data_IF_365469375519
#
_entry.id   IF_365469375519
#
_cell.length_a   1.000
_cell.length_b   1.000
_cell.length_c   1.000
_cell.angle_alpha   90.00
_cell.angle_beta   90.00
_cell.angle_gamma   90.00
#
_symmetry.space_group_name_H-M   'P 1'
#
loop_
_entity.id
_entity.type
_entity.pdbx_description
1 polymer ?
#
# COMPACT_ATOMS: atom_id res chain seq x y z
N UNK A 1 35.84 4.69 -23.71
CA UNK A 1 35.91 5.06 -22.27
C UNK A 1 34.33 5.85 -22.49
N UNK A 2 33.68 3.85 -21.90
CA UNK A 2 32.04 4.94 -22.02
C UNK A 2 31.93 4.70 -20.64
N UNK A 3 31.68 6.02 -20.17
CA UNK A 3 30.91 6.31 -18.85
C UNK A 3 29.19 5.58 -18.57
N UNK A 4 29.90 4.44 -17.73
CA UNK A 4 28.41 4.12 -16.77
C UNK A 4 28.02 4.80 -15.92
N UNK A 5 27.32 5.64 -15.71
CA UNK A 5 26.78 6.82 -14.83
C UNK A 5 25.52 5.66 -15.02
N UNK A 6 25.35 4.73 -13.55
CA UNK A 6 24.27 4.13 -13.17
C UNK A 6 23.45 4.65 -12.84
N UNK A 7 21.87 5.19 -14.37
CA UNK A 7 20.69 5.70 -14.21
C UNK A 7 19.70 4.91 -12.85
N UNK A 8 20.19 5.46 -12.13
CA UNK A 8 18.78 5.07 -11.11
C UNK A 8 17.76 6.03 -11.54
N UNK A 9 15.95 4.79 -11.79
CA UNK A 9 15.13 5.42 -11.87
C UNK A 9 14.58 6.33 -10.72
N UNK A 10 13.91 7.62 -10.75
CA UNK A 10 13.81 8.76 -10.27
C UNK A 10 13.03 8.37 -9.05
N UNK A 11 12.06 6.99 -9.10
CA UNK A 11 11.49 7.02 -7.92
C UNK A 11 12.28 6.84 -6.71
N UNK A 12 13.72 5.59 -7.65
CA UNK A 12 14.71 5.50 -6.33
C UNK A 12 15.83 6.54 -6.00
N UNK A 13 15.69 8.05 -6.57
CA UNK A 13 16.77 8.95 -6.23
C UNK A 13 16.66 9.80 -4.74
N UNK A 14 15.39 9.19 -4.06
CA UNK A 14 15.79 9.83 -3.03
C UNK A 14 15.74 8.53 -1.64
N UNK A 15 15.62 8.61 -0.27
CA UNK A 15 15.29 7.61 0.73
C UNK A 15 14.24 7.89 1.48
N UNK A 16 13.08 7.13 1.07
CA UNK A 16 12.08 6.45 1.53
C UNK A 16 11.43 5.49 2.23
N UNK A 17 10.35 5.48 3.36
CA UNK A 17 10.00 4.55 4.21
C UNK A 17 8.27 4.77 3.89
N UNK A 18 7.90 3.41 4.14
CA UNK A 18 6.36 3.74 4.28
C UNK A 18 6.57 2.29 5.05
N UNK A 19 4.57 2.38 5.00
CA UNK A 19 4.22 1.04 5.82
C UNK A 19 3.34 0.07 4.95
N UNK A 20 3.60 -1.10 5.70
CA UNK A 20 2.61 -2.01 4.85
C UNK A 20 0.94 -2.45 5.29
N UNK A 21 -0.13 -2.06 4.87
CA UNK A 21 -0.96 -2.10 5.96
C UNK A 21 -2.20 -2.49 4.75
N UNK A 22 -2.80 -3.49 4.74
CA UNK A 22 -4.08 -3.46 3.82
C UNK A 22 -5.73 -3.31 4.17
N UNK A 23 -6.12 -2.86 4.00
CA UNK A 23 -7.25 -2.22 3.91
C UNK A 23 -8.13 -2.88 4.70
N UNK A 24 -8.89 -4.20 4.84
CA UNK A 24 -9.26 -4.98 5.36
C UNK A 24 -8.94 -4.99 6.92
N UNK A 25 -7.40 -4.36 7.00
CA UNK A 25 -6.90 -4.33 8.51
C UNK A 25 -7.61 -2.68 9.09
N UNK A 26 -8.10 -2.00 8.47
CA UNK A 26 -8.39 -0.70 9.39
C UNK A 26 -9.58 -1.17 10.13
N UNK A 27 -10.01 -0.03 11.32
CA UNK A 27 -10.59 -0.44 12.81
C UNK A 27 -11.80 0.06 11.88
N UNK A 28 -13.19 -0.44 12.34
CA UNK A 28 -14.27 0.25 11.68
C UNK A 28 -15.61 -0.93 12.83
N UNK A 29 -16.62 -0.13 12.45
CA UNK A 29 -18.01 -0.59 12.83
C UNK A 29 -18.59 -2.26 12.06
N UNK A 30 -17.74 -2.13 11.17
CA UNK A 30 -18.03 -3.82 10.72
C UNK A 30 -17.19 -4.83 10.70
N UNK A 31 -17.04 -5.82 9.93
CA UNK A 31 -16.67 -7.14 10.67
C UNK A 31 -15.04 -7.16 10.02
N UNK A 32 -14.84 -6.28 8.52
CA UNK A 32 -13.72 -5.88 7.65
C UNK A 32 -13.79 -4.26 7.42
N UNK A 33 -12.29 -4.40 7.79
CA UNK A 33 -12.01 -2.48 7.23
C UNK A 33 -12.61 -2.34 5.59
N UNK A 34 -12.19 -1.11 5.29
CA UNK A 34 -13.15 -0.71 3.94
C UNK A 34 -12.15 0.68 3.93
N UNK A 35 -12.37 1.30 2.63
CA UNK A 35 -11.91 2.27 2.13
C UNK A 35 -12.71 3.25 2.06
N UNK A 36 -13.03 4.00 3.05
CA UNK A 36 -13.57 5.32 3.43
C UNK A 36 -13.45 6.27 4.42
N UNK A 37 -13.56 6.95 4.84
CA UNK A 37 -13.23 8.17 6.18
C UNK A 37 -11.52 7.85 6.90
N UNK A 38 -12.14 6.28 7.48
CA UNK A 38 -10.83 6.16 7.82
C UNK A 38 -9.52 5.35 7.29
N UNK A 39 -9.61 5.13 5.62
CA UNK A 39 -8.72 5.32 4.46
C UNK A 39 -8.01 6.82 4.42
N UNK A 40 -9.09 7.52 4.32
CA UNK A 40 -8.46 9.19 4.17
C UNK A 40 -7.82 9.33 5.30
N UNK A 41 -8.01 9.18 6.92
CA UNK A 41 -7.35 9.71 8.09
C UNK A 41 -6.45 8.69 7.53
N UNK A 42 -6.04 7.31 7.70
CA UNK A 42 -5.38 6.91 7.38
C UNK A 42 -3.81 7.71 6.46
N UNK A 43 -4.21 8.12 5.08
CA UNK A 43 -2.91 8.66 4.72
C UNK A 43 -2.32 10.75 4.89
N UNK A 44 -3.66 10.77 5.99
CA UNK A 44 -3.37 11.95 6.53
C UNK A 44 -2.01 11.60 7.50
N UNK A 45 -2.62 10.30 8.39
CA UNK A 45 -1.51 9.72 9.38
C UNK A 45 -0.17 9.73 8.45
N UNK A 46 0.01 9.26 7.48
CA UNK A 46 0.90 8.51 6.84
C UNK A 46 1.77 10.05 6.21
N UNK A 47 1.78 11.10 5.70
CA UNK A 47 1.64 12.28 5.28
C UNK A 47 2.47 13.00 6.60
N UNK A 48 1.79 12.90 7.53
CA UNK A 48 2.21 13.66 8.88
C UNK A 48 3.07 13.07 9.64
N UNK A 49 3.34 11.57 9.52
CA UNK A 49 4.28 10.66 10.08
C UNK A 49 5.74 10.84 9.12
N UNK A 50 5.62 11.87 8.11
CA UNK A 50 6.71 11.29 7.03
C UNK A 50 6.65 10.12 6.26
N UNK A 51 6.18 9.10 6.32
CA UNK A 51 5.93 8.36 5.26
C UNK A 51 5.44 8.63 3.94
N UNK A 52 6.24 7.86 2.76
CA UNK A 52 5.88 8.25 1.63
C UNK A 52 5.18 7.52 0.96
N UNK A 53 5.07 5.58 1.22
CA UNK A 53 4.59 4.62 0.48
C UNK A 53 3.67 4.15 1.60
N UNK A 54 2.84 3.76 0.64
CA UNK A 54 1.78 2.54 1.56
C UNK A 54 1.68 1.14 0.86
N UNK A 55 1.70 0.06 0.97
CA UNK A 55 2.09 -1.13 0.34
C UNK A 55 0.90 -1.49 0.90
N UNK A 56 0.19 -2.63 0.03
CA UNK A 56 -0.95 -3.34 0.33
C UNK A 56 -0.94 -4.15 -0.26
N UNK A 57 -1.38 -5.45 0.09
CA UNK A 57 -1.84 -6.91 -0.40
C UNK A 57 -2.40 -6.51 -1.62
N UNK A 58 -3.09 -7.64 -2.49
CA UNK A 58 -3.66 -7.34 -3.92
C UNK A 58 -5.00 -7.34 -3.52
N UNK A 59 -5.75 -6.12 -4.10
CA UNK A 59 -7.27 -5.70 -3.87
C UNK A 59 -8.08 -6.27 -4.60
N UNK A 60 -7.92 -7.36 -5.47
CA UNK A 60 -8.83 -8.19 -5.81
C UNK A 60 -9.98 -8.58 -4.84
N UNK A 61 -11.02 -9.60 -5.32
CA UNK A 61 -11.77 -10.32 -4.79
C UNK A 61 -11.00 -11.47 -4.39
N UNK A 62 -10.95 -11.62 -3.17
CA UNK A 62 -10.01 -13.02 -2.26
C UNK A 62 -11.13 -14.14 -2.50
N UNK A 63 -11.05 -15.66 -2.87
CA UNK A 63 -11.51 -16.38 -2.44
C UNK A 63 -12.40 -16.52 -0.83
N UNK A 64 -12.99 -17.74 -1.03
CA UNK A 64 -13.51 -17.92 -0.27
C UNK A 64 -13.07 -18.10 1.30
N UNK A 65 -11.42 -18.51 1.51
CA UNK A 65 -10.63 -18.40 2.46
C UNK A 65 -10.26 -17.32 3.20
N UNK A 66 -10.02 -16.24 2.42
CA UNK A 66 -10.31 -14.58 2.34
C UNK A 66 -8.77 -14.69 1.82
N UNK A 67 -8.07 -15.38 1.20
CA UNK A 67 -6.39 -15.12 0.78
C UNK A 67 -6.83 -14.33 -0.63
N UNK A 68 -6.09 -12.90 -0.56
CA UNK A 68 -5.90 -11.80 -1.49
C UNK A 68 -5.00 -12.65 -2.56
N UNK A 69 -4.64 -13.02 -2.60
CA UNK A 69 -3.73 -13.86 -3.79
C UNK A 69 -4.33 -14.81 -4.43
N UNK A 70 -5.24 -15.28 -3.70
CA UNK A 70 -6.17 -16.51 -4.79
C UNK A 70 -7.70 -15.29 -5.20
N UNK A 71 -7.90 -14.83 -6.42
CA UNK A 71 -8.86 -14.38 -7.10
C UNK A 71 -9.48 -14.94 -8.33
N UNK A 72 -10.78 -14.77 -8.22
CA UNK A 72 -11.14 -14.81 -9.89
C UNK A 72 -10.99 -13.80 -10.90
N UNK A 73 -10.33 -12.84 -10.20
CA UNK A 73 -9.59 -11.65 -11.61
C UNK A 73 -8.79 -11.20 -11.03
N UNK A 74 -8.12 -10.76 -12.23
CA UNK A 74 -6.83 -9.89 -11.71
C UNK A 74 -7.14 -8.23 -12.41
#
# INVERSE_FOLDING_TARGET
MIDQSSSTHPFFSERRAGILLHPSSFPGPGPIGRLGSIAHQWVDVLAASGFRLWQTLPLCPPDSLGSPYQSCSV
#
